data_IF_970327332117
#
_entry.id   IF_970327332117
#
_cell.length_a   1.000
_cell.length_b   1.000
_cell.length_c   1.000
_cell.angle_alpha   90.00
_cell.angle_beta   90.00
_cell.angle_gamma   90.00
#
_symmetry.space_group_name_H-M   'P 1'
#
loop_
_entity.id
_entity.type
_entity.pdbx_description
1 polymer ?
#
# COMPACT_ATOMS: atom_id res chain seq x y z
N UNK A 1 -35.66 23.59 6.11
CA UNK A 1 -34.92 23.30 4.99
C UNK A 1 -33.55 23.74 4.92
N UNK A 2 -33.35 25.26 4.21
CA UNK A 2 -31.96 25.90 4.19
C UNK A 2 -31.01 25.88 4.77
N UNK A 3 -31.23 25.37 6.08
CA UNK A 3 -29.98 25.42 7.40
C UNK A 3 -28.78 24.33 6.81
N UNK A 4 -29.21 23.28 6.23
CA UNK A 4 -28.31 22.23 6.20
C UNK A 4 -26.92 22.35 5.29
N UNK A 5 -27.04 23.15 4.23
CA UNK A 5 -26.19 23.11 3.35
C UNK A 5 -25.12 24.29 3.44
N UNK A 6 -25.50 25.25 4.86
CA UNK A 6 -24.53 26.01 4.96
C UNK A 6 -23.55 25.21 6.04
N UNK A 7 -24.39 24.68 6.82
CA UNK A 7 -23.56 24.05 7.77
C UNK A 7 -22.68 23.27 6.93
N UNK A 8 -22.84 22.35 6.16
CA UNK A 8 -22.02 21.31 5.23
C UNK A 8 -20.93 21.95 4.54
N UNK A 9 -20.70 23.15 3.75
CA UNK A 9 -20.32 24.00 3.46
C UNK A 9 -19.00 24.45 4.77
N UNK A 10 -19.44 24.90 5.42
CA UNK A 10 -18.77 25.05 6.87
C UNK A 10 -18.22 24.52 7.46
N UNK A 11 -18.53 23.24 7.43
CA UNK A 11 -17.81 21.71 8.10
C UNK A 11 -16.77 21.46 7.22
N UNK A 12 -16.99 21.43 5.71
CA UNK A 12 -15.55 20.84 4.81
C UNK A 12 -14.71 22.13 4.84
N UNK A 13 -14.59 23.39 4.99
CA UNK A 13 -13.42 24.27 4.51
C UNK A 13 -13.14 24.23 6.50
N UNK A 14 -13.80 24.04 7.56
CA UNK A 14 -12.81 23.81 8.83
C UNK A 14 -12.08 22.50 8.48
N UNK A 15 -12.50 21.52 8.14
CA UNK A 15 -11.66 20.22 8.05
C UNK A 15 -10.90 20.79 7.22
N UNK A 16 -10.59 21.39 6.36
CA UNK A 16 -9.54 21.58 5.14
C UNK A 16 -8.39 22.80 5.93
N UNK A 17 -9.26 23.43 6.57
CA UNK A 17 -8.62 24.39 7.07
C UNK A 17 -7.19 23.50 8.18
N UNK A 18 -8.01 22.51 9.15
CA UNK A 18 -6.75 21.74 10.20
C UNK A 18 -6.22 20.29 9.21
N UNK A 19 -6.66 20.43 8.33
CA UNK A 19 -5.95 19.24 7.39
C UNK A 19 -4.41 20.10 6.80
N UNK A 20 -4.61 21.42 6.50
CA UNK A 20 -3.24 22.40 5.90
C UNK A 20 -2.35 22.42 7.38
N UNK A 21 -3.17 23.13 8.41
CA UNK A 21 -2.65 23.24 9.41
C UNK A 21 -2.29 22.14 10.26
N UNK A 22 -2.23 20.69 9.96
CA UNK A 22 -1.56 19.59 10.91
C UNK A 22 -0.61 19.30 10.15
N UNK A 23 -0.95 19.25 8.87
CA UNK A 23 0.59 19.21 7.76
C UNK A 23 1.96 20.18 7.61
N UNK A 24 1.06 21.80 7.45
CA UNK A 24 2.27 22.79 8.09
C UNK A 24 3.22 22.29 9.30
N UNK A 25 2.11 22.06 10.73
CA UNK A 25 2.81 21.66 11.93
C UNK A 25 3.94 20.65 11.58
N UNK A 26 3.35 19.60 11.37
CA UNK A 26 4.44 18.32 10.70
C UNK A 26 5.47 18.78 9.78
N UNK A 27 5.42 19.69 9.00
CA UNK A 27 7.00 20.03 8.21
C UNK A 27 7.69 20.87 8.83
N UNK A 28 7.08 21.58 9.82
CA UNK A 28 7.89 22.46 10.63
C UNK A 28 8.11 21.70 11.89
N UNK A 29 7.98 20.77 12.19
CA UNK A 29 8.66 19.75 13.04
C UNK A 29 10.03 19.39 12.41
N UNK A 30 9.74 18.66 11.07
CA UNK A 30 10.97 18.09 10.19
C UNK A 30 12.04 19.38 10.47
N UNK A 31 11.72 20.88 9.65
CA UNK A 31 12.53 21.38 9.13
C UNK A 31 13.18 22.07 10.66
N UNK A 32 12.66 22.17 11.55
CA UNK A 32 13.30 22.52 12.91
C UNK A 32 14.81 21.42 13.37
N UNK A 33 14.75 20.37 12.87
CA UNK A 33 14.90 18.64 13.55
C UNK A 33 14.28 18.46 14.64
N UNK A 34 13.19 18.44 15.39
CA UNK A 34 12.72 18.20 16.15
C UNK A 34 12.17 16.58 15.86
N UNK A 35 11.81 16.58 15.02
CA UNK A 35 11.27 15.40 13.89
C UNK A 35 12.24 14.77 12.74
N UNK A 36 12.74 13.87 13.15
CA UNK A 36 13.66 13.23 11.67
C UNK A 36 13.60 11.56 11.26
N UNK A 37 13.46 10.86 10.09
CA UNK A 37 12.98 10.15 10.20
C UNK A 37 14.38 9.42 9.59
N UNK A 38 15.01 8.28 10.14
CA UNK A 38 16.36 7.86 10.04
C UNK A 38 16.35 6.63 8.60
N UNK A 39 16.89 7.13 7.26
CA UNK A 39 17.21 6.06 5.99
C UNK A 39 17.67 4.99 6.69
N UNK A 40 17.01 3.91 6.22
CA UNK A 40 17.22 2.56 6.64
C UNK A 40 19.18 2.03 6.49
N UNK A 41 19.84 1.57 6.90
CA UNK A 41 21.41 1.38 7.25
C UNK A 41 21.59 0.75 5.71
N UNK A 42 20.53 -0.49 5.46
CA UNK A 42 20.91 -0.63 4.04
C UNK A 42 21.08 -0.16 2.79
N UNK A 43 20.49 1.23 2.76
CA UNK A 43 20.96 1.98 2.09
C UNK A 43 21.82 3.22 2.36
N UNK A 44 21.72 3.38 3.63
CA UNK A 44 22.87 4.85 4.46
C UNK A 44 24.03 3.79 4.18
N UNK A 45 24.37 2.67 4.20
CA UNK A 45 25.91 2.39 4.67
C UNK A 45 26.29 2.10 3.55
N UNK A 46 25.80 2.17 2.49
CA UNK A 46 26.11 2.43 1.03
C UNK A 46 26.18 3.39 0.26
N UNK A 47 25.60 4.79 0.58
CA UNK A 47 25.00 5.66 0.18
C UNK A 47 25.80 7.08 0.63
N UNK A 48 25.75 6.78 2.29
CA UNK A 48 26.33 8.11 2.73
C UNK A 48 27.98 8.44 2.91
N UNK A 49 28.59 7.72 2.35
CA UNK A 49 30.37 7.71 2.66
C UNK A 49 30.07 8.06 0.94
N UNK A 50 29.59 7.80 -0.20
CA UNK A 50 29.99 7.42 -1.64
C UNK A 50 29.95 9.22 -2.25
N UNK A 51 30.52 9.82 -3.47
CA UNK A 51 30.52 11.02 -4.03
C UNK A 51 29.34 10.48 -4.85
N UNK A 52 29.04 11.87 -5.65
CA UNK A 52 27.80 11.87 -6.41
C UNK A 52 28.10 10.91 -7.51
N UNK A 53 29.24 10.67 -7.95
CA UNK A 53 29.32 9.73 -9.36
C UNK A 53 29.76 8.43 -8.30
N UNK A 54 29.96 8.36 -7.59
CA UNK A 54 30.01 6.64 -6.83
C UNK A 54 29.02 6.90 -6.74
N UNK A 55 27.92 7.39 -6.10
CA UNK A 55 26.52 6.83 -6.17
C UNK A 55 25.64 6.15 -7.26
N UNK A 56 25.74 7.02 -8.53
CA UNK A 56 25.53 6.42 -9.55
C UNK A 56 25.95 5.13 -9.85
N UNK A 57 27.38 5.14 -10.35
CA UNK A 57 28.03 4.20 -10.56
C UNK A 57 27.16 2.45 -9.67
N UNK A 58 27.08 2.83 -8.47
CA UNK A 58 27.14 2.16 -7.32
C UNK A 58 25.65 1.22 -7.49
N UNK A 59 24.96 2.12 -7.81
CA UNK A 59 23.64 1.83 -8.06
C UNK A 59 23.24 1.51 -9.64
N UNK A 60 23.80 2.05 -10.60
CA UNK A 60 24.01 1.29 -11.68
C UNK A 60 24.80 -0.11 -11.26
N UNK A 61 25.75 -0.73 -10.98
CA UNK A 61 26.14 -1.86 -11.06
C UNK A 61 25.10 -2.88 -9.89
N UNK A 62 24.71 -1.93 -9.04
CA UNK A 62 23.59 -3.09 -8.09
C UNK A 62 23.08 -3.29 -8.99
N UNK A 63 22.04 -3.06 -10.16
CA UNK A 63 21.12 -3.46 -10.81
C UNK A 63 21.93 -5.10 -11.97
N UNK A 64 23.16 -4.07 -12.21
CA UNK A 64 24.10 -5.66 -13.37
C UNK A 64 23.97 -6.36 -12.39
N UNK A 65 24.86 -6.00 -11.28
CA UNK A 65 25.06 -7.15 -10.37
C UNK A 65 23.24 -8.14 -10.15
N UNK A 66 21.95 -7.59 -10.18
CA UNK A 66 20.75 -8.10 -9.96
C UNK A 66 20.77 -8.02 -7.61
N UNK A 67 21.14 -7.33 -7.89
CA UNK A 67 21.21 -7.11 -6.12
C UNK A 67 20.02 -6.90 -5.89
N UNK A 68 19.32 -7.77 -4.97
CA UNK A 68 18.07 -7.75 -3.78
C UNK A 68 18.12 -6.47 -3.41
N UNK A 69 18.34 -5.29 -3.01
CA UNK A 69 18.49 -4.08 -2.28
C UNK A 69 18.31 -2.90 -3.81
N UNK A 70 18.72 -3.54 -4.89
CA UNK A 70 19.17 -2.45 -5.59
C UNK A 70 17.73 -1.79 -6.30
N UNK A 71 16.43 -2.30 -6.18
CA UNK A 71 15.35 -1.41 -6.27
C UNK A 71 14.89 -0.41 -4.96
N UNK A 72 15.74 -0.92 -3.92
CA UNK A 72 15.56 0.10 -2.37
C UNK A 72 16.14 1.26 -2.74
N UNK A 73 17.46 1.07 -3.33
CA UNK A 73 18.12 1.94 -3.29
C UNK A 73 17.98 2.82 -4.45
N UNK A 74 17.24 2.50 -5.29
CA UNK A 74 16.78 3.00 -6.71
C UNK A 74 15.53 4.48 -6.14
N UNK A 75 14.96 3.74 -5.70
CA UNK A 75 13.97 4.86 -5.00
C UNK A 75 14.64 6.03 -3.77
N UNK A 76 15.29 5.41 -3.19
CA UNK A 76 15.73 6.44 -2.19
C UNK A 76 16.69 7.61 -3.11
N UNK A 77 17.66 6.89 -3.77
CA UNK A 77 18.55 7.49 -4.79
C UNK A 77 18.87 9.44 -5.29
N UNK A 78 16.92 9.32 -5.51
CA UNK A 78 16.74 10.69 -6.21
C UNK A 78 16.88 11.56 -5.08
N UNK A 79 16.43 11.05 -3.71
CA UNK A 79 16.46 11.88 -2.30
C UNK A 79 18.12 12.49 -2.14
N UNK A 80 18.91 11.19 -2.28
CA UNK A 80 20.87 11.95 -2.40
C UNK A 80 20.99 12.80 -3.37
N UNK A 81 20.33 12.53 -4.51
CA UNK A 81 20.75 13.44 -5.38
C UNK A 81 20.30 15.32 -5.29
N UNK A 82 18.68 15.26 -4.86
CA UNK A 82 18.68 16.04 -4.44
C UNK A 82 19.11 16.79 -3.37
N UNK A 83 19.41 16.08 -2.56
CA UNK A 83 19.94 16.89 -1.11
C UNK A 83 21.36 17.75 -1.64
N UNK A 84 22.10 17.15 -2.26
CA UNK A 84 23.67 17.55 -3.01
C UNK A 84 23.10 18.99 -4.05
N UNK A 85 22.46 18.68 -5.06
CA UNK A 85 21.25 20.06 -5.73
C UNK A 85 20.88 21.35 -5.07
N UNK A 86 20.56 21.08 -3.67
CA UNK A 86 19.68 21.40 -3.46
C UNK A 86 20.58 22.10 -1.69
N UNK A 87 21.81 21.21 -1.47
CA UNK A 87 22.73 21.60 0.04
C UNK A 87 22.00 21.55 1.07
N UNK A 88 20.37 20.75 0.62
CA UNK A 88 19.72 20.47 1.84
C UNK A 88 20.59 19.49 2.64
N UNK A 89 20.28 18.83 4.11
CA UNK A 89 20.40 17.02 4.84
C UNK A 89 19.72 16.44 4.26
N UNK A 90 20.43 14.93 3.71
CA UNK A 90 19.50 14.34 3.42
C UNK A 90 18.76 13.44 4.45
N UNK A 91 18.32 13.48 5.53
CA UNK A 91 17.38 13.39 6.70
C UNK A 91 16.46 13.98 6.24
N UNK A 92 16.96 15.19 6.51
CA UNK A 92 15.66 16.13 6.32
C UNK A 92 14.57 16.06 4.93
N UNK A 93 15.59 15.61 3.77
CA UNK A 93 14.45 15.45 2.56
C UNK A 93 14.17 14.20 2.80
N UNK A 94 14.75 13.29 3.08
CA UNK A 94 14.16 11.81 3.31
C UNK A 94 12.70 12.16 4.29
N UNK A 95 12.81 13.15 5.56
CA UNK A 95 11.49 13.32 6.50
C UNK A 95 10.53 14.01 5.49
N UNK A 96 10.73 15.32 4.79
CA UNK A 96 9.88 15.87 3.47
C UNK A 96 9.32 14.67 2.63
N UNK A 97 9.98 13.86 1.85
CA UNK A 97 9.61 12.73 1.39
C UNK A 97 8.69 11.79 1.73
N UNK A 98 8.78 11.71 2.84
CA UNK A 98 7.55 10.58 4.25
C UNK A 98 6.00 11.73 3.81
N UNK A 99 6.17 12.87 4.48
CA UNK A 99 5.45 13.80 4.52
C UNK A 99 4.61 13.95 3.38
N UNK A 100 5.25 14.09 1.78
CA UNK A 100 4.66 14.28 0.81
C UNK A 100 3.59 12.89 0.51
N UNK A 101 4.78 11.63 0.54
CA UNK A 101 3.86 10.44 0.11
C UNK A 101 2.49 10.18 0.97
N UNK A 102 2.40 10.67 2.23
CA UNK A 102 1.57 10.77 3.04
C UNK A 102 0.27 11.35 2.80
N UNK A 103 1.03 12.93 2.43
CA UNK A 103 -0.11 13.88 1.63
C UNK A 103 -0.53 13.14 1.23
N UNK A 104 0.29 12.75 -0.16
CA UNK A 104 -0.44 12.09 -1.37
C UNK A 104 -1.58 11.04 -1.37
N UNK A 105 -1.06 9.93 0.05
CA UNK A 105 -1.97 8.44 -0.32
C UNK A 105 -3.07 9.12 0.40
N UNK A 106 -3.05 10.08 1.70
CA UNK A 106 -4.48 10.36 2.13
C UNK A 106 -5.28 10.89 0.88
N UNK A 107 -4.70 11.96 0.18
CA UNK A 107 -5.58 12.61 -1.16
C UNK A 107 -6.40 11.45 -1.74
N UNK A 108 -5.64 10.41 -2.67
CA UNK A 108 -5.74 9.51 -2.97
C UNK A 108 -7.10 8.18 -2.32
N UNK A 109 -7.04 8.03 -1.19
CA UNK A 109 -7.71 7.48 -0.25
C UNK A 109 -9.20 8.06 -0.13
N UNK A 110 -9.26 9.63 -0.23
CA UNK A 110 -10.20 10.43 -0.46
C UNK A 110 -10.94 10.63 -1.41
N UNK A 111 -9.99 10.39 -2.16
CA UNK A 111 -10.84 10.44 -4.04
C UNK A 111 -12.01 8.79 -3.80
N UNK A 112 -11.16 8.18 -3.43
CA UNK A 112 -12.31 6.76 -3.34
C UNK A 112 -13.31 7.25 -2.54
N UNK A 113 -13.06 7.55 -1.47
CA UNK A 113 -14.40 7.87 -0.06
C UNK A 113 -15.07 8.61 -0.99
N UNK A 114 -15.06 9.76 -1.49
CA UNK A 114 -15.53 10.68 -2.17
C UNK A 114 -16.88 10.28 -2.70
N UNK A 115 -16.39 9.07 -3.57
CA UNK A 115 -17.35 8.53 -4.07
C UNK A 115 -18.73 7.77 -3.12
N UNK A 116 -18.39 7.64 -1.78
CA UNK A 116 -19.48 7.00 -0.70
C UNK A 116 -19.74 8.65 0.22
N UNK A 117 -19.81 9.19 -0.08
CA UNK A 117 -20.07 10.79 0.48
C UNK A 117 -19.37 10.94 2.16
N UNK A 118 -18.15 10.06 2.25
CA UNK A 118 -17.83 10.01 3.70
C UNK A 118 -16.67 11.42 4.16
N UNK A 119 -17.17 12.45 3.45
CA UNK A 119 -15.78 13.84 3.50
C UNK A 119 -15.37 14.00 5.10
N UNK A 120 -15.97 13.65 5.90
CA UNK A 120 -16.28 14.39 7.47
C UNK A 120 -15.21 13.48 8.36
N UNK A 121 -14.91 12.61 7.63
CA UNK A 121 -14.20 11.37 8.68
C UNK A 121 -12.31 11.73 7.66
N UNK A 122 -12.42 12.70 7.35
CA UNK A 122 -10.59 12.35 6.16
C UNK A 122 -10.15 13.52 7.34
N UNK A 123 -10.09 14.14 8.32
CA UNK A 123 -9.15 14.57 9.08
C UNK A 123 -8.79 13.15 10.01
N UNK A 124 -9.49 12.43 10.61
CA UNK A 124 -8.88 11.04 11.10
C UNK A 124 -8.27 10.28 10.41
N UNK A 125 -8.68 10.02 9.11
CA UNK A 125 -7.61 9.36 8.13
C UNK A 125 -6.62 9.53 8.16
N UNK A 126 -6.05 11.35 8.32
CA UNK A 126 -4.71 11.78 8.11
C UNK A 126 -4.18 12.00 9.14
N UNK A 127 -4.69 12.24 10.22
CA UNK A 127 -4.36 11.80 11.47
C UNK A 127 -3.55 10.29 11.88
N UNK A 128 -3.93 9.49 11.62
CA UNK A 128 -4.20 8.03 11.88
C UNK A 128 -2.70 7.68 10.56
N UNK A 129 -2.48 8.33 9.66
CA UNK A 129 -1.88 8.03 8.96
C UNK A 129 -0.57 8.69 9.27
N UNK A 130 -0.43 9.66 9.98
CA UNK A 130 0.89 10.34 10.47
C UNK A 130 1.13 9.88 11.76
N UNK A 131 0.04 9.25 12.36
CA UNK A 131 0.81 8.28 13.76
C UNK A 131 1.42 6.98 13.23
N UNK A 132 1.02 6.51 11.89
CA UNK A 132 1.33 5.80 11.13
C UNK A 132 2.85 5.97 10.39
N UNK A 133 3.50 7.03 10.26
CA UNK A 133 4.54 7.40 9.99
C UNK A 133 5.91 7.14 10.47
N UNK A 134 5.11 7.35 11.68
CA UNK A 134 6.34 6.96 12.83
C UNK A 134 7.09 5.68 13.02
N UNK A 135 6.03 4.44 12.11
CA UNK A 135 6.13 3.37 12.14
C UNK A 135 8.10 3.12 11.49
N UNK A 136 8.37 2.16 11.54
CA UNK A 136 9.26 1.86 10.63
C UNK A 136 10.54 2.92 10.28
N UNK A 137 10.70 4.28 10.88
CA UNK A 137 11.01 5.40 10.29
C UNK A 137 10.57 5.87 8.41
N UNK A 138 9.39 5.59 8.72
CA UNK A 138 8.63 6.00 7.40
C UNK A 138 8.69 5.04 6.69
N UNK A 139 9.87 3.84 6.55
CA UNK A 139 9.87 3.41 5.24
C UNK A 139 8.59 2.56 4.80
N UNK A 140 7.58 2.25 5.82
CA UNK A 140 6.36 1.88 5.12
C UNK A 140 5.45 2.51 4.20
N UNK A 141 5.91 3.93 4.57
CA UNK A 141 4.63 4.80 3.79
C UNK A 141 4.79 4.66 2.47
N UNK A 142 6.20 4.57 1.96
CA UNK A 142 6.54 4.14 0.69
C UNK A 142 5.29 2.80 0.06
N UNK A 143 5.61 1.36 0.91
CA UNK A 143 4.59 1.08 0.42
C UNK A 143 2.52 1.01 0.81
N UNK A 144 3.04 1.49 1.88
CA UNK A 144 1.01 2.09 2.25
C UNK A 144 0.73 2.65 0.75
N UNK A 145 1.88 3.57 0.27
CA UNK A 145 1.79 4.64 -0.62
C UNK A 145 1.31 3.86 -1.95
N UNK A 146 2.10 2.99 -2.34
CA UNK A 146 2.10 1.76 -3.40
C UNK A 146 0.85 1.32 -3.33
N UNK A 147 0.17 0.41 -2.15
CA UNK A 147 -1.36 -0.19 -1.82
C UNK A 147 -2.24 0.37 -2.44
N UNK A 148 -2.27 1.93 -1.84
CA UNK A 148 -3.22 2.90 -2.04
C UNK A 148 -3.28 3.11 -3.56
N UNK A 149 -2.39 3.34 -4.20
CA UNK A 149 -2.42 3.61 -5.62
C UNK A 149 -3.02 2.39 -6.75
N UNK A 150 -2.49 0.81 -5.58
CA UNK A 150 -2.89 0.20 -6.82
C UNK A 150 -4.54 0.15 -6.39
N UNK A 151 -5.02 0.30 -5.46
CA UNK A 151 -6.31 0.44 -4.80
C UNK A 151 -7.55 1.75 -5.66
N UNK A 152 -6.67 2.88 -6.00
CA UNK A 152 -7.01 3.98 -6.76
C UNK A 152 -7.14 3.54 -8.59
N UNK A 153 -6.11 3.10 -8.59
CA UNK A 153 -6.28 2.86 -10.02
C UNK A 153 -7.05 1.68 -10.46
N UNK A 154 -7.05 0.81 -9.78
CA UNK A 154 -7.86 -0.51 -9.98
C UNK A 154 -9.57 0.19 -9.82
N UNK A 155 -10.01 0.67 -8.32
CA UNK A 155 -11.00 1.43 -8.45
C UNK A 155 -11.19 2.35 -9.55
N UNK A 156 -10.89 3.37 -10.09
CA UNK A 156 -10.82 4.47 -10.87
C UNK A 156 -11.43 3.59 -12.32
N UNK A 157 -10.35 2.30 -12.71
CA UNK A 157 -10.55 1.77 -13.80
C UNK A 157 -12.32 1.04 -14.06
N UNK A 158 -12.61 0.24 -12.76
CA UNK A 158 -13.45 0.12 -12.76
C UNK A 158 -14.69 0.68 -12.79
N UNK A 159 -14.90 1.86 -11.84
CA UNK A 159 -16.33 2.60 -11.35
C UNK A 159 -15.80 3.53 -12.67
N UNK A 160 -15.29 4.41 -13.58
CA UNK A 160 -14.67 5.36 -14.10
C UNK A 160 -13.93 5.01 -15.13
N UNK A 161 -14.63 4.07 -16.15
CA UNK A 161 -13.18 3.64 -17.06
C UNK A 161 -12.92 4.92 -18.20
N UNK A 162 -13.61 5.61 -17.96
CA UNK A 162 -12.93 6.93 -19.32
C UNK A 162 -12.01 7.54 -18.84
N UNK A 163 -12.01 8.13 -17.23
CA UNK A 163 -10.99 8.68 -16.49
C UNK A 163 -9.63 7.96 -16.75
N UNK A 164 -9.35 6.16 -16.81
CA UNK A 164 -8.39 5.58 -16.95
C UNK A 164 -7.82 4.90 -17.96
N UNK A 165 -7.25 5.03 -18.94
CA UNK A 165 -6.67 4.27 -19.86
C UNK A 165 -6.06 3.03 -19.38
N UNK A 166 -5.31 2.30 -20.44
CA UNK A 166 -4.62 0.92 -20.37
C UNK A 166 -3.31 1.85 -19.88
N UNK A 167 -2.92 2.22 -21.05
CA UNK A 167 -1.34 3.02 -20.62
C UNK A 167 -1.63 3.36 -19.51
N UNK A 168 -2.31 4.29 -18.61
CA UNK A 168 -2.34 5.40 -17.10
C UNK A 168 -2.51 4.26 -16.16
N UNK A 169 -3.47 2.80 -16.64
CA UNK A 169 -3.27 1.93 -15.52
C UNK A 169 -1.88 1.23 -15.63
N UNK A 170 -1.44 0.21 -16.27
CA UNK A 170 -0.03 -0.01 -16.42
C UNK A 170 1.16 1.25 -15.60
N UNK A 171 1.26 2.30 -16.24
CA UNK A 171 2.20 3.25 -15.47
C UNK A 171 2.09 3.55 -14.06
N UNK A 172 0.72 3.80 -13.46
CA UNK A 172 0.48 3.99 -12.44
C UNK A 172 0.40 2.26 -11.38
N UNK A 173 0.57 1.22 -12.11
CA UNK A 173 1.20 0.27 -11.37
C UNK A 173 2.28 -0.05 -11.62
N UNK A 174 2.65 -0.07 -11.98
CA UNK A 174 4.30 0.23 -12.18
C UNK A 174 5.10 0.99 -10.81
N UNK A 175 4.82 2.31 -11.13
CA UNK A 175 4.94 3.02 -10.45
C UNK A 175 4.66 2.50 -8.92
N UNK A 176 3.56 2.11 -8.31
CA UNK A 176 2.99 1.90 -7.23
C UNK A 176 3.92 0.16 -6.89
N UNK A 177 4.01 -0.62 -7.63
CA UNK A 177 4.36 -1.71 -7.54
C UNK A 177 6.25 -1.57 -7.05
N UNK A 178 6.91 -0.18 -8.33
CA UNK A 178 8.37 -0.08 -7.58
C UNK A 178 8.12 0.95 -5.83
N UNK A 179 7.06 1.39 -5.63
CA UNK A 179 7.04 1.81 -4.08
C UNK A 179 6.92 0.51 -3.11
N UNK A 180 6.43 -0.30 -3.81
CA UNK A 180 5.75 -1.69 -2.74
C UNK A 180 7.40 -2.56 -2.70
N UNK A 181 8.43 -2.42 -3.43
CA UNK A 181 9.65 -2.31 -3.44
C UNK A 181 10.45 -2.64 -2.21
N UNK A 182 9.97 -1.61 -1.13
CA UNK A 182 10.87 -1.19 -0.08
C UNK A 182 10.94 -2.46 0.85
N UNK A 183 10.26 -3.55 0.64
CA UNK A 183 10.86 -4.51 1.12
C UNK A 183 10.21 -6.21 0.48
N UNK A 184 10.81 -7.03 0.60
CA UNK A 184 10.38 -8.10 -0.27
C UNK A 184 8.65 -8.75 0.05
N UNK A 185 8.15 -8.55 1.32
CA UNK A 185 7.12 -8.75 1.94
C UNK A 185 6.01 -7.96 1.38
N UNK A 186 6.18 -7.06 1.63
CA UNK A 186 5.52 -5.68 0.86
C UNK A 186 4.95 -5.77 -0.23
N UNK A 187 6.18 -5.76 -1.33
CA UNK A 187 6.18 -6.18 -2.97
C UNK A 187 5.16 -7.43 -3.22
N UNK A 188 5.36 -8.40 -2.74
CA UNK A 188 4.53 -9.69 -2.31
C UNK A 188 2.86 -9.37 -1.92
N UNK A 189 2.46 -8.35 -0.87
CA UNK A 189 1.47 -8.20 -0.84
C UNK A 189 0.42 -7.06 -1.64
N UNK A 190 1.25 -6.33 -2.50
CA UNK A 190 1.34 -6.16 -3.89
C UNK A 190 0.47 -6.71 -4.83
N UNK A 191 1.44 -7.92 -5.48
CA UNK A 191 1.37 -8.90 -6.55
C UNK A 191 0.03 -9.69 -5.46
N UNK A 192 -0.08 -10.30 -4.65
CA UNK A 192 -0.73 -11.24 -4.11
C UNK A 192 -2.39 -10.37 -4.46
N UNK A 193 -2.45 -9.14 -4.08
CA UNK A 193 -3.55 -8.30 -3.77
C UNK A 193 -4.29 -8.12 -5.23
N UNK A 194 -3.08 -8.11 -6.19
CA UNK A 194 -3.90 -8.29 -7.18
C UNK A 194 -4.31 -9.50 -8.11
N UNK A 195 -3.82 -10.65 -7.73
CA UNK A 195 -3.97 -12.32 -8.14
C UNK A 195 -4.95 -12.30 -7.89
N UNK A 196 -5.21 -11.86 -6.28
CA UNK A 196 -6.30 -12.39 -5.36
C UNK A 196 -7.69 -11.70 -5.91
N UNK A 197 -7.47 -10.18 -5.66
CA UNK A 197 -8.39 -9.73 -6.74
C UNK A 197 -9.26 -9.88 -8.15
N UNK A 198 -8.28 -10.59 -9.10
CA UNK A 198 -9.13 -10.92 -10.26
C UNK A 198 -9.23 -12.55 -10.38
N UNK A 199 -8.89 -13.34 -9.08
CA UNK A 199 -9.51 -14.85 -8.91
C UNK A 199 -10.60 -14.33 -8.56
N UNK A 200 -10.78 -13.78 -7.31
CA UNK A 200 -12.23 -13.20 -6.57
C UNK A 200 -13.08 -12.74 -7.64
N UNK A 201 -12.73 -11.71 -8.89
CA UNK A 201 -14.02 -11.47 -9.84
C UNK A 201 -14.25 -12.39 -10.58
N UNK A 202 -13.21 -13.34 -10.89
CA UNK A 202 -13.21 -14.47 -11.91
C UNK A 202 -14.46 -15.20 -11.56
N UNK A 203 -14.34 -15.45 -9.87
CA UNK A 203 -15.05 -16.51 -9.05
C UNK A 203 -16.49 -16.32 -9.27
N UNK A 204 -16.62 -14.62 -8.61
CA UNK A 204 -17.91 -14.15 -8.71
C UNK A 204 -18.60 -13.40 -9.80
N UNK A 205 -18.12 -13.22 -11.15
CA UNK A 205 -18.51 -13.02 -12.26
C UNK A 205 -18.80 -13.94 -13.63
N UNK A 206 -18.07 -15.51 -12.60
CA UNK A 206 -18.50 -16.61 -13.73
C UNK A 206 -20.46 -17.16 -13.84
N UNK A 207 -20.63 -17.51 -14.58
CA UNK A 207 -20.06 -18.30 -16.19
C UNK A 207 -19.87 -16.92 -17.27
N UNK A 208 -20.25 -15.94 -16.41
CA UNK A 208 -20.62 -14.68 -17.55
C UNK A 208 -19.63 -13.40 -17.72
N UNK A 209 -17.59 -13.98 -17.51
CA UNK A 209 -17.40 -12.91 -17.35
C UNK A 209 -17.20 -11.41 -17.98
N UNK A 210 -17.60 -9.91 -17.86
CA UNK A 210 -17.61 -8.99 -18.83
C UNK A 210 -16.32 -8.80 -19.55
N UNK A 211 -16.47 -9.06 -20.51
CA UNK A 211 -15.11 -8.58 -21.44
C UNK A 211 -14.18 -7.01 -20.98
N UNK A 212 -15.00 -6.56 -20.63
CA UNK A 212 -13.77 -5.21 -20.00
C UNK A 212 -12.68 -5.70 -19.20
N UNK A 213 -13.55 -6.81 -18.10
CA UNK A 213 -12.88 -7.16 -16.96
C UNK A 213 -11.42 -8.21 -17.94
N UNK A 214 -11.95 -9.04 -18.41
CA UNK A 214 -11.04 -9.91 -19.27
C UNK A 214 -9.85 -9.61 -19.85
N UNK A 215 -10.08 -8.19 -20.49
CA UNK A 215 -8.97 -7.41 -21.02
C UNK A 215 -8.60 -6.75 -19.59
N UNK A 216 -8.55 -6.17 -18.53
CA UNK A 216 -7.77 -5.88 -17.83
C UNK A 216 -7.12 -7.45 -16.89
N UNK A 217 -7.82 -8.37 -16.75
CA UNK A 217 -7.07 -9.42 -16.33
C UNK A 217 -5.86 -9.69 -17.39
N UNK A 218 -6.45 -9.82 -18.25
CA UNK A 218 -4.58 -10.22 -19.58
C UNK A 218 -4.01 -9.12 -18.92
N UNK A 219 -3.98 -7.67 -18.97
CA UNK A 219 -3.01 -6.78 -18.53
C UNK A 219 -2.37 -6.77 -17.47
N UNK A 220 -3.09 -7.04 -16.47
CA UNK A 220 -2.53 -7.67 -14.93
C UNK A 220 -1.49 -8.29 -14.95
N UNK A 221 -1.78 -9.56 -15.71
CA UNK A 221 -0.89 -10.91 -16.02
C UNK A 221 0.10 -10.95 -16.81
N UNK A 222 0.25 -9.83 -17.63
CA UNK A 222 1.18 -9.46 -18.63
C UNK A 222 2.40 -8.61 -17.53
N UNK A 223 1.26 -7.87 -16.74
CA UNK A 223 2.66 -6.86 -15.63
C UNK A 223 3.35 -7.96 -14.58
N UNK A 224 2.41 -8.56 -14.86
CA UNK A 224 3.00 -9.60 -13.30
C UNK A 224 3.73 -10.59 -14.10
N UNK A 225 3.55 -11.17 -15.15
CA UNK A 225 4.68 -12.24 -15.65
C UNK A 225 6.07 -11.24 -16.14
N UNK A 226 5.93 -9.82 -16.53
CA UNK A 226 7.39 -8.71 -17.05
C UNK A 226 8.56 -8.90 -15.80
N UNK A 227 7.08 -8.64 -14.28
CA UNK A 227 7.62 -8.92 -12.91
C UNK A 227 8.14 -9.82 -12.67
N UNK A 228 8.17 -11.32 -12.91
CA UNK A 228 8.08 -12.34 -12.69
C UNK A 228 9.75 -12.32 -12.20
N UNK A 229 10.69 -12.07 -13.05
CA UNK A 229 12.15 -11.83 -12.40
C UNK A 229 12.31 -11.42 -11.23
N UNK A 230 11.80 -10.46 -11.07
CA UNK A 230 11.89 -9.94 -9.56
C UNK A 230 10.78 -10.26 -8.58
N UNK A 231 9.68 -10.92 -8.50
CA UNK A 231 9.19 -12.00 -7.40
C UNK A 231 10.13 -12.87 -7.28
N UNK A 232 10.46 -13.74 -7.97
CA UNK A 232 11.29 -14.79 -8.03
C UNK A 232 12.54 -14.65 -7.27
N UNK A 233 13.28 -13.38 -7.87
CA UNK A 233 14.48 -13.13 -6.71
C UNK A 233 13.97 -12.56 -5.54
N UNK A 234 12.90 -11.98 -4.96
CA UNK A 234 12.79 -11.83 -3.80
C UNK A 234 12.12 -13.06 -3.33
N UNK A 235 11.44 -14.06 -3.72
CA UNK A 235 11.45 -14.85 -2.64
C UNK A 235 12.72 -16.10 -2.71
N UNK A 236 13.27 -16.42 -3.47
CA UNK A 236 14.41 -16.95 -3.51
C UNK A 236 15.64 -16.30 -2.26
N UNK A 237 15.24 -15.07 -2.47
CA UNK A 237 16.54 -14.44 -0.74
C UNK A 237 15.68 -14.92 0.27
N UNK A 238 14.02 -14.71 0.52
CA UNK A 238 13.78 -15.17 1.45
C UNK A 238 13.87 -16.34 2.01
N UNK A 239 13.94 -17.17 0.71
CA UNK A 239 14.01 -18.95 1.13
C UNK A 239 15.67 -19.06 1.85
N UNK A 240 16.44 -18.32 1.15
CA UNK A 240 17.96 -18.17 1.45
C UNK A 240 18.51 -17.76 2.89
N UNK A 241 17.85 -16.73 3.08
CA UNK A 241 17.69 -16.08 4.33
C UNK A 241 16.74 -17.05 5.71
N UNK A 242 16.27 -18.14 5.30
CA UNK A 242 15.95 -18.53 6.38
C UNK A 242 16.22 -20.27 6.18
N UNK A 243 16.88 -20.39 5.03
CA UNK A 243 17.52 -21.86 5.53
C UNK A 243 16.64 -22.94 4.34
N UNK A 244 15.97 -22.29 3.76
CA UNK A 244 14.46 -23.26 3.21
C UNK A 244 13.31 -23.19 3.77
N UNK A 245 13.56 -22.69 4.60
CA UNK A 245 12.35 -23.45 5.77
C UNK A 245 11.24 -22.02 6.44
N UNK A 246 10.31 -22.33 5.16
CA UNK A 246 8.65 -21.76 5.80
C UNK A 246 8.06 -21.55 7.04
N UNK A 247 8.71 -22.61 8.36
CA UNK A 247 8.46 -22.80 9.30
C UNK A 247 9.43 -21.22 10.16
N UNK A 248 10.77 -21.11 9.88
CA UNK A 248 11.86 -20.72 10.35
C UNK A 248 10.99 -19.27 10.09
N UNK A 249 10.70 -18.78 8.35
CA UNK A 249 9.88 -17.43 8.15
C UNK A 249 8.45 -16.89 8.83
N UNK A 250 8.02 -17.78 9.28
CA UNK A 250 6.66 -17.83 10.30
C UNK A 250 7.28 -17.24 11.28
N UNK A 251 8.04 -18.15 11.90
CA UNK A 251 8.93 -18.00 13.19
C UNK A 251 9.17 -16.26 13.50
N UNK A 252 9.33 -15.36 12.33
CA UNK A 252 9.89 -14.42 12.24
C UNK A 252 8.79 -13.39 12.27
N UNK A 253 7.44 -13.28 11.91
CA UNK A 253 6.34 -12.84 11.27
C UNK A 253 5.04 -13.18 12.34
N UNK A 254 4.23 -12.90 12.40
CA UNK A 254 3.26 -12.73 13.05
C UNK A 254 2.44 -14.22 13.23
N UNK A 255 3.45 -15.08 12.41
CA UNK A 255 3.31 -16.43 12.19
C UNK A 255 3.75 -17.43 13.56
N UNK A 256 4.57 -16.89 14.19
CA UNK A 256 5.07 -17.54 15.43
C UNK A 256 4.01 -17.64 16.39
N UNK A 257 3.06 -16.56 16.64
CA UNK A 257 1.84 -17.28 17.32
C UNK A 257 1.08 -17.97 16.74
N UNK A 258 0.48 -18.38 15.83
CA UNK A 258 0.11 -19.28 15.24
C UNK A 258 0.26 -20.80 15.17
N UNK A 259 1.94 -20.93 15.14
CA UNK A 259 2.15 -22.27 15.29
C UNK A 259 2.20 -22.88 16.59
N UNK A 260 2.01 -22.03 17.45
CA UNK A 260 2.09 -22.18 19.07
C UNK A 260 0.44 -23.05 19.29
N UNK A 261 -0.34 -22.60 18.78
CA UNK A 261 -1.58 -22.50 18.79
C UNK A 261 -2.49 -23.94 17.69
N UNK A 262 -1.49 -24.53 17.06
CA UNK A 262 -1.99 -25.46 15.95
C UNK A 262 -3.03 -26.18 15.53
N UNK A 263 -3.77 -26.90 17.00
CA UNK A 263 -4.61 -27.51 16.96
C UNK A 263 -6.27 -26.39 17.31
N UNK A 264 -6.14 -25.19 17.92
CA UNK A 264 -6.85 -24.07 17.46
C UNK A 264 -6.76 -23.90 16.67
N UNK A 265 -6.30 -23.57 15.29
CA UNK A 265 -5.40 -23.57 14.27
C UNK A 265 -6.51 -24.00 13.15
N UNK A 266 -6.31 -25.57 13.70
CA UNK A 266 -7.63 -26.72 12.51
C UNK A 266 -8.58 -26.76 12.91
N UNK A 267 -9.28 -26.04 14.27
CA UNK A 267 -10.86 -25.49 14.34
C UNK A 267 -11.52 -24.42 13.66
N UNK A 268 -10.45 -23.52 14.06
CA UNK A 268 -10.83 -22.22 13.18
C UNK A 268 -10.59 -22.22 11.22
N UNK A 269 -9.80 -23.42 11.00
CA UNK A 269 -9.75 -23.18 9.22
C UNK A 269 -10.94 -24.21 9.13
N UNK A 270 -11.56 -25.05 9.54
CA UNK A 270 -12.65 -26.14 9.79
C UNK A 270 -14.10 -24.66 9.48
N UNK A 271 -13.94 -23.80 10.78
CA UNK A 271 -15.10 -22.50 10.90
C UNK A 271 -15.24 -21.92 10.01
N UNK A 272 -13.90 -21.73 8.93
CA UNK A 272 -13.65 -20.57 8.06
C UNK A 272 -14.03 -20.96 7.17
N UNK A 273 -13.93 -22.14 6.66
CA UNK A 273 -14.73 -22.48 5.62
C UNK A 273 -16.15 -22.64 5.54
N UNK A 274 -17.39 -22.44 6.39
CA UNK A 274 -18.16 -22.73 6.42
C UNK A 274 -18.36 -21.13 6.62
N UNK A 275 -17.45 -20.03 6.99
CA UNK A 275 -17.99 -18.52 7.36
C UNK A 275 -17.35 -18.26 5.13
N UNK A 276 -16.62 -18.70 4.71
CA UNK A 276 -16.09 -18.66 3.62
C UNK A 276 -17.36 -19.00 2.52
N UNK A 277 -18.17 -19.72 2.84
CA UNK A 277 -19.40 -19.81 1.75
C UNK A 277 -20.62 -18.42 1.99
N UNK A 278 -20.26 -17.97 3.25
CA UNK A 278 -21.50 -17.06 3.39
C UNK A 278 -20.88 -15.52 3.13
N UNK A 279 -19.27 -15.89 2.82
CA UNK A 279 -18.46 -14.51 2.32
C UNK A 279 -18.58 -14.43 1.20
N UNK A 280 -18.15 -15.46 0.72
CA UNK A 280 -18.66 -15.66 -1.22
C UNK A 280 -19.76 -14.96 -1.65
N UNK A 281 -21.10 -15.19 -0.88
CA UNK A 281 -22.36 -14.50 -0.94
C UNK A 281 -22.50 -13.44 -0.53
N UNK A 282 -21.93 -13.00 0.54
CA UNK A 282 -21.87 -11.32 0.78
C UNK A 282 -20.83 -10.62 -0.87
N UNK A 283 -19.54 -11.22 -0.77
CA UNK A 283 -19.40 -10.14 -1.97
C UNK A 283 -20.18 -10.20 -3.34
N UNK A 284 -20.94 -11.79 -3.76
CA UNK A 284 -22.00 -11.13 -4.92
C UNK A 284 -22.60 -10.39 -5.08
N UNK A 285 -23.24 -9.86 -3.59
CA UNK A 285 -24.27 -8.70 -3.44
C UNK A 285 -23.34 -7.60 -3.65
N UNK A 286 -22.20 -7.31 -3.01
CA UNK A 286 -21.47 -6.48 -2.65
C UNK A 286 -19.87 -6.23 -3.11
N UNK A 287 -20.18 -6.05 -4.61
CA UNK A 287 -18.70 -6.12 -5.42
C UNK A 287 -18.15 -5.32 -5.12
N UNK A 288 -18.24 -4.49 -4.77
CA UNK A 288 -17.31 -2.66 -4.33
C UNK A 288 -16.43 -3.48 -3.35
N UNK A 289 -16.42 -4.41 -2.15
CA UNK A 289 -15.57 -4.57 -1.07
C UNK A 289 -14.39 -5.58 -1.85
N UNK A 290 -14.99 -6.41 -3.15
CA UNK A 290 -13.76 -7.28 -3.57
C UNK A 290 -12.36 -7.08 -4.05
N UNK A 291 -12.19 -5.21 -3.95
CA UNK A 291 -11.05 -4.35 -4.15
C UNK A 291 -10.01 -4.55 -2.68
N UNK A 292 -10.97 -3.64 -2.05
CA UNK A 292 -9.97 -3.38 -0.73
C UNK A 292 -9.89 -4.81 0.17
N UNK A 293 -11.07 -5.73 0.18
CA UNK A 293 -10.52 -7.15 0.51
C UNK A 293 -9.27 -8.08 -0.22
N UNK A 294 -9.30 -7.81 -1.28
CA UNK A 294 -8.28 -8.75 -1.28
C UNK A 294 -6.96 -8.39 -1.15
N UNK A 295 -6.34 -7.10 -1.01
CA UNK A 295 -5.78 -6.05 -0.17
C UNK A 295 -5.62 -7.25 0.83
N UNK A 296 -6.52 -6.96 1.94
CA UNK A 296 -6.34 -7.28 3.34
C UNK A 296 -6.24 -8.50 3.51
N UNK A 297 -6.62 -9.75 2.46
CA UNK A 297 -6.54 -11.11 2.35
C UNK A 297 -4.85 -11.05 1.99
N UNK A 298 -4.44 -10.48 1.56
CA UNK A 298 -2.81 -10.38 0.82
C UNK A 298 -1.88 -10.19 2.04
N UNK A 299 -2.49 -9.07 2.43
CA UNK A 299 -2.04 -8.52 3.58
C UNK A 299 -1.73 -9.41 5.02
N UNK A 300 -2.97 -10.22 5.22
CA UNK A 300 -2.92 -10.60 6.35
C UNK A 300 -2.00 -12.06 6.38
N UNK A 301 -2.42 -12.61 4.83
CA UNK A 301 -1.61 -14.40 4.48
C UNK A 301 0.11 -13.84 4.58
N UNK A 302 0.81 -12.95 3.79
CA UNK A 302 1.73 -12.48 3.77
C UNK A 302 2.55 -11.78 4.74
N UNK A 303 1.29 -11.14 5.84
CA UNK A 303 1.79 -10.65 7.23
C UNK A 303 2.22 -11.65 7.78
N UNK A 304 1.64 -12.75 8.06
CA UNK A 304 1.86 -14.28 8.77
C UNK A 304 3.88 -14.23 8.62
N UNK A 305 4.44 -13.47 7.81
CA UNK A 305 6.10 -13.98 7.35
C UNK A 305 6.07 -12.03 7.97
N UNK A 306 5.99 -11.37 8.52
CA UNK A 306 6.15 -9.95 8.75
C UNK A 306 5.26 -8.67 9.18
N UNK A 307 5.52 -7.98 10.18
CA UNK A 307 4.72 -7.28 10.77
C UNK A 307 4.67 -5.80 9.85
N UNK A 308 5.44 -5.74 8.71
CA UNK A 308 5.46 -4.47 7.79
C UNK A 308 4.55 -4.94 6.20
N UNK A 309 4.67 -6.14 6.09
CA UNK A 309 3.70 -6.82 5.18
C UNK A 309 2.17 -6.31 5.45
N UNK A 310 1.77 -6.94 6.89
CA UNK A 310 0.74 -6.52 7.50
C UNK A 310 0.01 -5.18 7.34
N UNK A 311 1.15 -3.95 7.89
CA UNK A 311 0.64 -2.69 7.89
C UNK A 311 0.83 -2.31 6.87
N UNK A 312 1.32 -2.87 5.46
CA UNK A 312 1.10 -2.39 4.01
C UNK A 312 -0.41 -2.49 3.82
N UNK A 313 -0.85 -3.46 3.95
CA UNK A 313 -2.79 -3.81 3.86
C UNK A 313 -3.45 -2.45 4.46
N UNK A 314 -2.97 -1.39 5.22
CA UNK A 314 -4.02 -0.89 6.42
C UNK A 314 -4.53 0.05 5.31
N UNK A 315 -4.52 0.84 4.09
CA UNK A 315 -5.43 1.76 3.43
C UNK A 315 -6.42 1.14 2.95
N UNK A 316 -6.84 -0.30 2.93
CA UNK A 316 -7.58 -1.14 2.48
C UNK A 316 -8.78 -1.43 3.51
N UNK A 317 -7.91 -1.52 4.75
CA UNK A 317 -8.73 -1.57 5.88
C UNK A 317 -9.12 -0.75 6.31
N UNK A 318 -8.82 1.12 6.16
CA UNK A 318 -9.60 2.38 6.50
C UNK A 318 -10.95 2.30 5.03
N UNK A 319 -10.26 1.75 3.80
CA UNK A 319 -11.01 1.95 3.08
C UNK A 319 -12.49 0.87 2.91
N UNK A 320 -12.08 -0.22 3.34
CA UNK A 320 -13.13 -1.15 3.79
C UNK A 320 -14.37 -1.07 5.05
N UNK A 321 -13.21 -0.18 5.77
CA UNK A 321 -14.00 -0.11 7.49
C UNK A 321 -15.07 1.21 6.76
N UNK A 322 -14.70 1.98 6.07
CA UNK A 322 -15.55 2.95 6.04
C UNK A 322 -16.48 2.95 5.06
N UNK A 323 -16.48 2.11 3.70
CA UNK A 323 -17.10 1.65 2.40
C UNK A 323 -18.42 0.78 3.02
N UNK A 324 -18.27 0.01 4.65
CA UNK A 324 -18.96 -0.94 5.00
C UNK A 324 -19.68 0.10 6.18
N UNK A 325 -19.34 1.11 6.89
CA UNK A 325 -20.41 1.75 7.82
C UNK A 325 -21.38 2.30 6.71
N UNK A 326 -20.43 3.29 5.64
CA UNK A 326 -21.77 3.94 4.88
C UNK A 326 -22.74 3.30 4.17
N UNK A 327 -22.39 1.73 4.38
CA UNK A 327 -23.54 1.20 3.18
C UNK A 327 -24.53 0.86 4.20
N UNK A 328 -24.58 0.06 5.60
CA UNK A 328 -25.32 0.30 6.82
C UNK A 328 -26.30 1.39 7.17
N UNK A 329 -25.25 3.00 7.18
CA UNK A 329 -25.89 4.25 7.50
C UNK A 329 -26.92 4.38 6.45
N UNK A 330 -26.69 4.08 4.88
CA UNK A 330 -28.09 4.75 4.17
C UNK A 330 -28.87 3.61 4.09
N UNK A 331 -29.76 2.62 5.13
CA UNK A 331 -30.50 1.89 5.37
C UNK A 331 -31.32 2.49 6.32
N UNK A 332 -30.53 2.86 7.25
CA UNK A 332 -30.92 3.60 8.89
C UNK A 332 -32.18 4.93 8.09
N UNK A 333 -31.90 5.95 7.16
CA UNK A 333 -32.76 6.79 6.70
C UNK A 333 -33.65 6.17 5.78
#
# INVERSE_FOLDING_TARGET
MINNDNQHKQWVRLVFIYEVAFVLIYAMLIITGYREFIIWSQVGDLLFESSFHERSNTVLKLFADKSFHATRIALIYPIFQLSDILNINVLTLYSLTVLILLVLMYKIILSILRSYSVAHLAFFILVFLLILSLFMHGRIVFAMFGNALILYVLFTRIHFPRKMNFMKLVIYLMIALWFCSVSSGTFTVAVGAIIIFCSLRMLIGWPYIQRRFLILFVVLIALLILMSPILLQMINKNLDYYDGSLISMLNHGFGKYVLDYFYVTGVLLFIASFLFVKFICFLKRNKEFILPLSMIIASLAIGLFGLSSLASGLPAYILFIYMYLNKNNLKVS
#
